data_IF_424135329465
#
_entry.id   IF_424135329465
#
_cell.length_a   1.000
_cell.length_b   1.000
_cell.length_c   1.000
_cell.angle_alpha   90.00
_cell.angle_beta   90.00
_cell.angle_gamma   90.00
#
_symmetry.space_group_name_H-M   'P 1'
#
loop_
_entity.id
_entity.type
_entity.pdbx_description
1 polymer ?
#
# COMPACT_ATOMS: atom_id res chain seq x y z
N UNK A 1 11.18 4.94 5.67
CA UNK A 1 10.19 5.08 6.29
C UNK A 1 9.00 3.98 6.21
N UNK A 2 9.95 3.18 5.15
CA UNK A 2 8.37 2.11 5.09
C UNK A 2 8.93 0.75 6.06
N UNK A 3 9.73 0.64 6.87
CA UNK A 3 9.95 -0.38 7.60
C UNK A 3 9.66 -0.10 8.93
N UNK A 4 9.95 0.95 9.52
CA UNK A 4 8.95 1.13 10.61
C UNK A 4 7.49 0.94 10.76
N UNK A 5 6.79 1.14 9.68
CA UNK A 5 5.25 0.72 9.84
C UNK A 5 4.75 -0.75 9.84
N UNK A 6 5.61 -1.60 9.10
CA UNK A 6 5.51 -2.42 8.85
C UNK A 6 5.90 -3.35 10.25
N UNK A 7 6.54 -3.03 11.36
CA UNK A 7 7.24 -3.33 12.37
C UNK A 7 6.38 -3.40 13.41
N UNK A 8 5.75 -1.49 13.61
CA UNK A 8 4.37 -1.54 14.34
C UNK A 8 3.47 -2.53 14.37
N UNK A 9 3.14 -3.29 12.65
CA UNK A 9 2.00 -4.23 12.42
C UNK A 9 2.60 -5.59 13.09
N UNK A 10 3.61 -5.83 12.84
CA UNK A 10 4.32 -6.83 13.54
C UNK A 10 3.88 -6.97 15.23
N UNK A 11 4.00 -5.48 16.11
CA UNK A 11 4.48 -5.64 16.75
C UNK A 11 2.99 -5.34 17.54
N UNK A 12 1.97 -5.17 16.69
CA UNK A 12 0.26 -5.33 17.55
C UNK A 12 -0.26 -6.69 16.79
N UNK A 13 0.02 -7.34 16.04
CA UNK A 13 0.12 -8.80 15.43
C UNK A 13 0.68 -10.03 17.10
N UNK A 14 1.87 -9.52 17.35
CA UNK A 14 2.46 -10.40 18.52
C UNK A 14 1.96 -9.75 19.87
N UNK A 15 1.15 -9.05 20.02
CA UNK A 15 0.41 -8.84 21.47
C UNK A 15 -0.48 -9.40 21.31
N UNK A 16 -1.23 -10.02 20.31
CA UNK A 16 -2.58 -10.48 19.88
C UNK A 16 -2.20 -12.16 20.28
N UNK A 17 -1.44 -12.57 20.16
CA UNK A 17 -0.89 -14.08 20.22
C UNK A 17 -1.21 -14.61 21.75
N UNK A 18 -2.64 -14.84 22.31
CA UNK A 18 -2.43 -15.36 23.80
C UNK A 18 -1.74 -16.83 23.72
N UNK A 19 -0.44 -16.55 24.80
CA UNK A 19 0.64 -17.84 24.96
C UNK A 19 -0.13 -19.40 25.70
N UNK A 20 -1.55 -19.07 25.50
CA UNK A 20 -2.07 -19.99 25.74
C UNK A 20 -3.15 -21.02 25.21
N UNK A 21 -2.83 -22.02 23.89
CA UNK A 21 -3.80 -22.71 23.23
C UNK A 21 -5.05 -23.12 23.69
N UNK A 22 -6.48 -22.68 22.64
CA UNK A 22 -6.61 -23.90 21.87
C UNK A 22 -8.13 -23.32 21.56
N UNK A 23 -8.93 -22.63 22.40
CA UNK A 23 -9.70 -21.78 21.45
C UNK A 23 -10.22 -20.64 20.76
N UNK A 24 -9.08 -19.71 21.15
CA UNK A 24 -9.26 -18.00 20.25
C UNK A 24 -8.82 -18.28 19.00
N UNK A 25 -7.58 -19.18 18.60
CA UNK A 25 -7.50 -19.18 17.15
C UNK A 25 -8.39 -18.13 15.93
N UNK A 26 -9.60 -18.30 16.13
CA UNK A 26 -10.24 -18.13 14.86
C UNK A 26 -10.61 -16.70 14.77
N UNK A 27 -11.15 -15.80 16.36
CA UNK A 27 -11.72 -14.55 16.70
C UNK A 27 -10.01 -13.80 16.73
N UNK A 28 -8.65 -14.43 17.26
CA UNK A 28 -7.63 -13.90 16.82
C UNK A 28 -7.30 -13.52 15.26
N UNK A 29 -7.39 -14.47 14.62
CA UNK A 29 -7.30 -14.80 12.81
C UNK A 29 -8.41 -13.41 12.29
N UNK A 30 -9.52 -13.20 12.86
CA UNK A 30 -10.50 -12.33 12.24
C UNK A 30 -10.00 -11.00 12.83
N UNK A 31 -9.46 -10.74 13.78
CA UNK A 31 -8.65 -9.49 14.37
C UNK A 31 -7.74 -9.49 14.13
N UNK A 32 -6.68 -10.36 13.45
CA UNK A 32 -4.95 -9.57 12.34
C UNK A 32 -5.64 -9.69 11.25
N UNK A 33 -6.84 -10.15 10.66
CA UNK A 33 -7.50 -9.69 9.39
C UNK A 33 -8.06 -8.32 9.28
N UNK A 34 -8.67 -7.58 10.27
CA UNK A 34 -9.02 -6.61 10.41
C UNK A 34 -8.00 -5.23 10.55
N UNK A 35 -7.02 -6.07 11.16
CA UNK A 35 -5.86 -5.25 11.83
C UNK A 35 -5.13 -4.83 10.61
N UNK A 36 -4.53 -6.13 9.54
CA UNK A 36 -4.21 -5.39 8.34
C UNK A 36 -5.06 -5.20 7.44
N UNK A 37 -6.18 -5.42 7.16
CA UNK A 37 -7.06 -4.40 6.31
C UNK A 37 -7.10 -3.09 6.46
N UNK A 38 -7.29 -2.46 7.68
CA UNK A 38 -7.50 -1.61 7.92
C UNK A 38 -5.87 -0.41 8.11
N UNK A 39 -5.01 -1.12 7.95
CA UNK A 39 -3.26 -0.83 7.80
C UNK A 39 -3.31 -0.83 6.18
N UNK A 40 -3.54 -1.31 5.33
CA UNK A 40 -3.75 -1.36 3.79
C UNK A 40 -4.51 -0.26 3.44
N UNK A 41 -5.57 0.15 3.92
CA UNK A 41 -6.30 1.17 3.64
C UNK A 41 -5.70 2.81 4.10
N UNK A 42 -4.63 2.53 5.57
CA UNK A 42 -4.47 3.69 5.78
C UNK A 42 -2.67 4.37 4.84
N UNK A 43 -2.52 3.17 4.07
CA UNK A 43 -1.07 3.37 2.98
C UNK A 43 -1.75 3.95 1.61
N UNK A 44 -3.38 4.37 1.54
CA UNK A 44 -3.39 5.39 0.55
C UNK A 44 -3.25 4.59 -0.76
N UNK A 45 -3.58 3.24 -0.78
CA UNK A 45 -3.66 2.49 -2.33
C UNK A 45 -4.04 2.91 -2.80
N UNK A 46 -3.08 3.00 -4.42
CA UNK A 46 -4.37 3.34 -5.67
C UNK A 46 -4.17 1.41 -5.85
N UNK A 47 -5.69 0.96 -6.70
CA UNK A 47 -5.47 0.35 -7.30
C UNK A 47 -4.54 -0.24 -8.10
N UNK A 48 -4.28 -1.36 -8.81
CA UNK A 48 -3.71 -1.65 -9.76
C UNK A 48 -3.92 -1.26 -11.47
N UNK A 49 -5.47 -1.28 -11.71
CA UNK A 49 -5.75 -0.39 -12.84
C UNK A 49 -5.50 0.98 -12.70
N UNK A 50 -6.21 1.54 -11.22
CA UNK A 50 -5.49 3.22 -11.05
C UNK A 50 -3.95 3.78 -11.52
N UNK A 51 -2.77 2.51 -11.13
CA UNK A 51 -1.29 2.49 -11.29
C UNK A 51 -1.39 2.56 -12.64
N UNK A 52 -1.58 1.77 -13.18
CA UNK A 52 -1.28 1.48 -14.62
C UNK A 52 -1.86 2.65 -15.69
N UNK A 53 -3.25 3.47 -15.53
CA UNK A 53 -3.37 4.69 -15.78
C UNK A 53 -2.34 5.44 -15.91
N UNK A 54 -2.07 5.91 -14.35
CA UNK A 54 -1.07 6.95 -13.81
C UNK A 54 -0.14 6.58 -14.83
N UNK A 55 0.79 5.86 -14.86
CA UNK A 55 1.57 5.50 -15.85
C UNK A 55 1.67 5.71 -17.26
N UNK A 56 0.53 5.69 -17.96
CA UNK A 56 0.06 5.93 -19.16
C UNK A 56 -0.18 7.62 -19.29
N UNK A 57 -0.98 7.88 -18.92
CA UNK A 57 -0.74 9.25 -18.26
C UNK A 57 0.48 10.12 -18.28
N UNK A 58 1.45 9.46 -17.33
CA UNK A 58 3.11 10.07 -17.04
C UNK A 58 3.54 9.88 -18.55
N UNK A 59 3.30 8.88 -19.29
CA UNK A 59 4.21 8.53 -20.56
C UNK A 59 4.41 9.65 -21.30
N UNK A 60 2.69 9.87 -22.02
CA UNK A 60 1.92 11.00 -22.68
C UNK A 60 2.37 12.27 -21.99
N UNK A 61 2.25 12.70 -21.34
CA UNK A 61 2.53 13.66 -20.33
C UNK A 61 4.57 14.30 -21.01
N UNK A 62 5.06 13.37 -20.80
CA UNK A 62 6.25 13.11 -21.11
C UNK A 62 6.97 13.64 -22.47
N UNK A 63 6.19 12.58 -22.99
CA UNK A 63 6.54 12.50 -25.21
C UNK A 63 5.50 14.23 -25.33
N UNK A 64 4.65 14.78 -24.33
CA UNK A 64 4.18 16.10 -25.48
C UNK A 64 5.25 17.08 -24.59
N UNK A 65 5.61 17.14 -23.36
CA UNK A 65 6.87 18.17 -22.92
C UNK A 65 7.66 18.05 -23.91
N UNK A 66 8.71 16.27 -24.21
CA UNK A 66 9.10 16.65 -25.64
C UNK A 66 9.48 17.27 -26.68
N UNK A 67 7.78 17.36 -27.18
CA UNK A 67 7.18 17.88 -28.65
C UNK A 67 7.20 19.58 -28.40
N UNK A 68 6.93 19.83 -26.55
CA UNK A 68 6.90 21.27 -27.05
C UNK A 68 8.63 22.18 -26.79
N UNK A 69 9.29 21.20 -25.80
CA UNK A 69 10.93 21.82 -25.51
C UNK A 69 11.35 21.64 -26.79
N UNK A 70 11.13 20.60 -28.26
CA UNK A 70 11.34 20.89 -29.37
C UNK A 70 10.71 22.12 -29.93
N UNK A 71 9.74 22.26 -30.23
CA UNK A 71 9.12 23.95 -30.50
C UNK A 71 9.92 24.94 -30.41
N UNK A 72 10.30 25.14 -28.90
CA UNK A 72 10.91 26.00 -28.25
C UNK A 72 12.15 26.22 -28.62
N UNK A 73 13.12 25.23 -28.80
CA UNK A 73 14.31 25.19 -28.94
C UNK A 73 14.55 25.70 -30.54
N UNK A 74 13.35 25.74 -31.50
CA UNK A 74 13.75 26.05 -33.05
C UNK A 74 13.40 27.77 -32.57
#
# INVERSE_FOLDING_TARGET
>A
MKSKSIIELVNKIENLIPSNGEGIKDELKANIKMLIEDYLHKLKLVTREEFDIQQEVLLKTRLKIEELEKKIKN
#
